data_IF_700355594657
#
_entry.id   IF_700355594657
#
_cell.length_a   1.000
_cell.length_b   1.000
_cell.length_c   1.000
_cell.angle_alpha   90.00
_cell.angle_beta   90.00
_cell.angle_gamma   90.00
#
_symmetry.space_group_name_H-M   'P 1'
#
loop_
_entity.id
_entity.type
_entity.pdbx_description
1 polymer ?
#
# COMPACT_ATOMS: atom_id res chain seq x y z
N UNK A 1 19.06 -12.27 -7.36
CA UNK A 1 18.15 -11.62 -7.84
C UNK A 1 16.34 -10.76 -7.30
N UNK A 2 16.26 -10.90 -6.02
CA UNK A 2 15.31 -10.24 -4.91
C UNK A 2 16.33 -9.09 -4.51
N UNK A 3 17.18 -8.43 -4.64
CA UNK A 3 18.11 -7.90 -3.48
C UNK A 3 18.49 -6.64 -4.34
N UNK A 4 17.91 -6.52 -5.83
CA UNK A 4 17.93 -5.70 -6.90
C UNK A 4 17.15 -4.26 -6.83
N UNK A 5 15.86 -4.61 -6.60
CA UNK A 5 14.95 -4.00 -7.18
C UNK A 5 14.20 -3.26 -6.17
N UNK A 6 14.61 -3.23 -4.87
CA UNK A 6 14.14 -2.24 -3.16
C UNK A 6 15.27 -1.75 -2.49
N UNK A 7 16.55 -2.13 -3.29
CA UNK A 7 17.62 -1.62 -2.36
C UNK A 7 18.44 -0.27 -2.81
N UNK A 8 17.89 0.70 -1.95
CA UNK A 8 18.48 1.75 -1.83
C UNK A 8 16.98 3.06 -1.75
N UNK A 9 16.14 2.71 -2.30
CA UNK A 9 14.89 4.01 -1.95
C UNK A 9 14.29 4.03 -0.95
N UNK A 10 14.19 5.48 -0.54
CA UNK A 10 13.40 5.49 0.66
C UNK A 10 11.66 5.52 0.57
N UNK A 11 11.01 4.92 0.93
CA UNK A 11 9.05 4.52 0.73
C UNK A 11 8.21 5.45 1.20
N UNK A 12 7.37 6.54 0.78
CA UNK A 12 7.05 7.41 1.06
C UNK A 12 5.27 7.02 0.71
N UNK A 13 4.25 6.74 1.67
CA UNK A 13 2.59 6.61 0.73
C UNK A 13 2.53 7.83 1.70
N UNK A 14 2.14 9.03 0.96
CA UNK A 14 1.53 10.22 1.05
C UNK A 14 -0.18 10.44 1.13
N UNK A 15 -0.57 10.50 2.75
CA UNK A 15 -1.85 10.65 2.13
C UNK A 15 -2.64 12.69 2.37
N UNK A 16 -3.05 12.62 1.04
CA UNK A 16 -3.16 14.31 0.75
C UNK A 16 -4.22 14.75 1.35
N UNK A 17 -5.33 13.97 1.06
CA UNK A 17 -6.69 14.56 1.92
C UNK A 17 -7.62 13.36 2.39
N UNK A 18 -8.31 13.40 3.50
CA UNK A 18 -9.14 12.28 4.08
C UNK A 18 -10.61 12.46 3.46
N UNK A 19 -10.87 13.31 2.38
CA UNK A 19 -12.01 13.28 1.43
C UNK A 19 -11.98 12.35 0.70
N UNK A 20 -13.09 11.39 0.44
CA UNK A 20 -13.36 10.47 -0.24
C UNK A 20 -14.72 10.39 -0.97
N UNK A 21 -15.27 9.77 -2.02
CA UNK A 21 -16.19 10.29 -2.74
C UNK A 21 -16.87 8.07 -2.10
N UNK A 22 -15.99 7.31 -2.03
CA UNK A 22 -16.57 6.12 -1.50
C UNK A 22 -16.97 6.27 0.13
N UNK A 23 -17.48 4.74 0.45
CA UNK A 23 -17.16 4.24 2.04
C UNK A 23 -17.01 2.83 1.79
N UNK A 24 -16.26 2.75 1.50
CA UNK A 24 -15.81 0.74 0.91
C UNK A 24 -15.77 0.06 2.79
N UNK A 25 -16.32 -1.07 2.53
CA UNK A 25 -16.15 -1.69 3.84
C UNK A 25 -14.91 -1.92 4.64
N UNK A 26 -13.86 -2.31 3.77
CA UNK A 26 -12.64 -2.72 4.49
C UNK A 26 -12.03 -1.50 5.02
N UNK A 27 -12.39 0.03 4.55
CA UNK A 27 -11.66 1.50 4.76
C UNK A 27 -11.28 1.49 6.16
N UNK A 28 -9.83 1.85 5.82
CA UNK A 28 -9.35 1.89 7.70
C UNK A 28 -9.70 3.32 7.77
N UNK A 29 -9.91 4.20 7.28
CA UNK A 29 -10.20 5.68 7.17
C UNK A 29 -11.76 5.70 7.93
N UNK A 30 -11.80 6.82 9.27
CA UNK A 30 -12.52 7.13 9.99
C UNK A 30 -13.19 8.33 9.85
N UNK A 31 -12.21 9.29 9.06
CA UNK A 31 -12.91 10.41 8.77
C UNK A 31 -12.92 11.04 7.03
N UNK A 32 -13.64 11.58 6.57
CA UNK A 32 -14.05 11.41 5.30
C UNK A 32 -14.34 12.90 5.15
N UNK A 33 -14.13 13.87 5.85
CA UNK A 33 -13.86 15.46 6.04
C UNK A 33 -13.01 15.91 5.16
N UNK A 34 -12.35 17.33 4.69
CA UNK A 34 -11.31 18.11 4.61
C UNK A 34 -11.05 18.78 6.12
N UNK A 35 -11.29 18.83 7.34
CA UNK A 35 -11.08 19.73 8.11
C UNK A 35 -9.90 19.68 8.76
N UNK A 36 -9.19 18.54 8.23
CA UNK A 36 -7.74 18.28 8.91
C UNK A 36 -6.78 18.41 7.78
N UNK A 37 -6.99 18.45 6.35
CA UNK A 37 -6.43 18.56 5.27
C UNK A 37 -5.57 19.66 4.97
N UNK A 38 -4.37 19.62 5.00
CA UNK A 38 -3.62 20.37 4.82
C UNK A 38 -3.75 21.63 3.70
N UNK A 39 -3.10 22.85 3.72
CA UNK A 39 -3.24 23.55 2.07
C UNK A 39 -1.93 23.87 1.22
N UNK A 40 -2.06 23.96 0.27
CA UNK A 40 -0.87 24.23 -0.37
C UNK A 40 0.45 24.53 0.75
N UNK A 41 0.31 25.52 1.38
CA UNK A 41 1.36 26.45 2.35
C UNK A 41 2.06 24.89 3.20
N UNK A 42 1.04 24.16 3.88
CA UNK A 42 1.58 22.95 4.69
C UNK A 42 1.50 22.21 3.96
N UNK A 43 1.67 21.28 2.45
CA UNK A 43 1.59 20.62 1.96
C UNK A 43 3.49 20.90 1.67
N UNK A 44 3.43 22.44 1.31
CA UNK A 44 4.94 22.35 0.88
C UNK A 44 5.60 22.58 1.93
N UNK A 45 5.30 22.88 3.59
CA UNK A 45 6.38 22.34 4.22
C UNK A 45 6.46 21.38 4.60
N UNK A 46 5.50 20.25 4.39
CA UNK A 46 6.04 18.90 4.86
C UNK A 46 7.05 18.35 3.37
N UNK A 47 6.85 18.47 1.90
CA UNK A 47 7.25 18.47 1.28
C UNK A 47 8.87 18.93 1.32
N UNK A 48 9.43 20.23 2.00
CA UNK A 48 10.85 20.64 2.18
C UNK A 48 11.00 20.06 3.53
N UNK A 49 10.20 19.65 4.33
CA UNK A 49 11.03 19.02 5.04
C UNK A 49 11.62 17.17 5.03
N UNK A 50 10.50 16.82 4.52
CA UNK A 50 11.05 15.34 3.75
C UNK A 50 12.35 15.47 2.82
N UNK A 51 12.23 16.54 1.71
CA UNK A 51 12.95 16.69 0.86
C UNK A 51 14.73 16.82 1.73
N UNK A 52 14.49 17.97 2.45
CA UNK A 52 15.82 18.18 3.17
C UNK A 52 15.99 16.98 3.95
N UNK A 53 15.40 16.16 4.55
CA UNK A 53 15.99 14.97 5.58
C UNK A 53 16.41 13.87 4.15
N UNK A 54 16.05 13.89 3.43
CA UNK A 54 16.52 12.64 1.88
C UNK A 54 17.76 13.18 1.72
N UNK A 55 17.92 14.55 1.31
CA UNK A 55 19.38 15.16 0.93
C UNK A 55 20.58 14.91 2.40
N UNK A 56 19.40 14.99 3.27
CA UNK A 56 21.05 15.10 4.53
C UNK A 56 20.99 13.38 4.85
N UNK A 57 20.07 12.81 4.44
CA UNK A 57 20.15 10.83 4.18
C UNK A 57 21.22 10.78 2.92
N UNK A 58 21.23 11.37 1.75
CA UNK A 58 21.68 11.12 0.60
C UNK A 58 21.05 9.96 -0.36
N UNK A 59 19.90 9.89 0.10
CA UNK A 59 18.39 8.80 -0.28
C UNK A 59 17.60 9.07 -1.03
N UNK A 60 17.55 8.66 -2.34
CA UNK A 60 16.24 9.29 -2.72
C UNK A 60 15.11 8.53 -2.59
N UNK A 61 13.63 8.80 -2.68
CA UNK A 61 12.42 8.49 -2.35
C UNK A 61 11.68 7.73 -3.65
N UNK A 62 10.72 7.11 -3.78
CA UNK A 62 9.56 6.89 -4.21
C UNK A 62 8.09 7.33 -3.36
N UNK A 63 7.74 8.47 -4.01
CA UNK A 63 6.73 8.82 -3.52
C UNK A 63 4.82 8.24 -3.92
N UNK A 64 4.04 7.55 -2.96
CA UNK A 64 3.14 7.63 -3.43
C UNK A 64 2.24 8.21 -3.19
N UNK A 65 1.62 9.12 -3.85
CA UNK A 65 0.38 9.77 -3.50
C UNK A 65 -0.65 9.37 -3.22
N UNK A 66 -1.77 9.77 -2.26
CA UNK A 66 -3.05 8.93 -1.89
C UNK A 66 -3.73 9.49 -1.05
N UNK A 67 -4.32 9.25 0.22
CA UNK A 67 -5.41 9.34 1.00
C UNK A 67 -7.16 8.93 1.23
N UNK A 68 -8.13 10.04 1.10
CA UNK A 68 -9.71 9.16 1.04
C UNK A 68 -9.38 8.86 -1.23
N UNK A 69 -9.64 9.68 -1.33
CA UNK A 69 -9.54 9.93 -3.17
C UNK A 69 -8.60 11.48 -3.55
N UNK A 70 -6.95 11.04 -3.70
CA UNK A 70 -6.54 12.01 -4.26
C UNK A 70 -6.49 12.72 -5.31
N UNK A 71 -7.55 12.46 -6.30
CA UNK A 71 -8.63 13.11 -6.99
C UNK A 71 -9.15 14.42 -7.06
N UNK A 72 -9.96 13.83 -5.57
CA UNK A 72 -10.53 15.34 -4.82
C UNK A 72 -9.96 16.29 -4.50
N UNK A 73 -8.49 16.29 -4.25
CA UNK A 73 -7.45 17.25 -3.73
C UNK A 73 -6.78 18.53 -5.13
N UNK A 74 -7.77 19.47 -4.60
CA UNK A 74 -7.01 20.26 -5.96
C UNK A 74 -5.87 20.92 -5.55
N UNK A 75 -5.06 20.62 -4.42
CA UNK A 75 -3.45 21.08 -4.56
C UNK A 75 -3.11 19.35 -5.18
N UNK A 76 -2.96 18.35 -5.65
CA UNK A 76 -2.86 17.53 -5.72
C UNK A 76 -1.69 17.69 -7.24
N UNK A 77 -2.04 18.31 -8.26
CA UNK A 77 -1.01 18.45 -9.78
C UNK A 77 0.03 19.35 -9.07
N UNK A 78 -0.29 20.60 -8.21
CA UNK A 78 0.64 21.11 -7.39
C UNK A 78 1.69 20.51 -6.88
N UNK A 79 1.31 19.47 -6.07
CA UNK A 79 2.10 18.66 -5.50
C UNK A 79 2.97 17.54 -6.63
N UNK A 80 2.30 17.27 -7.41
CA UNK A 80 3.17 16.51 -8.47
C UNK A 80 4.25 16.66 -9.43
N UNK A 81 3.75 18.52 -9.09
CA UNK A 81 4.67 19.10 -10.11
C UNK A 81 6.24 19.66 -9.36
N UNK A 82 6.16 19.77 -8.14
CA UNK A 82 7.17 20.02 -7.09
C UNK A 82 7.73 18.99 -6.47
N UNK A 83 7.10 17.66 -6.54
CA UNK A 83 7.87 16.43 -6.61
C UNK A 83 8.75 15.60 -7.48
N UNK A 84 8.11 16.05 -8.77
CA UNK A 84 8.65 15.77 -10.31
C UNK A 84 9.94 16.46 -10.29
N UNK A 85 10.39 17.78 -9.94
CA UNK A 85 11.42 19.00 -9.92
C UNK A 85 12.40 18.36 -9.36
N UNK A 86 12.34 17.76 -8.24
CA UNK A 86 13.50 17.54 -7.34
C UNK A 86 14.01 16.38 -7.82
N UNK A 87 15.58 15.92 -7.04
CA UNK A 87 16.32 15.12 -7.52
C UNK A 87 16.01 13.62 -6.76
N UNK A 88 15.55 13.97 -5.30
CA UNK A 88 15.54 13.45 -4.09
C UNK A 88 14.45 12.59 -4.70
N UNK A 89 13.46 12.87 -5.10
CA UNK A 89 12.41 11.55 -5.21
C UNK A 89 12.65 10.79 -7.04
N UNK A 90 12.56 9.80 -6.98
CA UNK A 90 13.33 9.07 -8.33
C UNK A 90 11.80 9.03 -8.85
N UNK A 91 10.67 8.17 -8.03
CA UNK A 91 9.52 7.90 -8.44
C UNK A 91 8.26 8.71 -8.08
N UNK A 92 7.26 8.28 -8.94
CA UNK A 92 5.72 8.64 -7.97
C UNK A 92 5.03 7.58 -8.65
N UNK A 93 4.34 7.38 -7.66
CA UNK A 93 2.53 6.82 -8.04
C UNK A 93 1.94 7.45 -7.62
N UNK A 94 0.59 6.73 -8.00
CA UNK A 94 -0.74 7.28 -7.58
C UNK A 94 -1.63 6.95 -7.10
N UNK A 95 -2.62 6.06 -5.83
CA UNK A 95 -3.15 5.54 -5.40
C UNK A 95 -4.78 5.84 -5.68
N UNK A 96 -5.51 5.57 -5.84
CA UNK A 96 -6.96 6.14 -6.62
C UNK A 96 -7.40 4.67 -6.64
N UNK A 97 -9.19 5.39 -6.47
CA UNK A 97 -10.54 4.58 -6.49
C UNK A 97 -10.81 4.42 -8.38
N UNK A 98 -10.10 5.32 -8.95
CA UNK A 98 -10.24 5.45 -10.29
C UNK A 98 -11.58 5.79 -11.02
N UNK A 99 -12.11 6.16 -10.03
CA UNK A 99 -13.80 6.71 -10.62
C UNK A 99 -13.70 7.89 -10.99
N UNK A 100 -12.65 9.15 -10.71
CA UNK A 100 -12.01 9.74 -11.65
C UNK A 100 -10.91 10.74 -12.16
N UNK A 101 -10.83 9.32 -12.30
CA UNK A 101 -9.36 9.01 -13.67
C UNK A 101 -10.44 9.57 -15.07
N UNK A 102 -10.66 10.82 -15.60
CA UNK A 102 -11.26 10.82 -16.70
C UNK A 102 -9.67 11.32 -17.80
N UNK A 103 -10.33 11.57 -19.29
CA UNK A 103 -9.07 11.75 -19.80
C UNK A 103 -8.34 12.90 -20.02
N UNK A 104 -8.94 14.41 -19.05
CA UNK A 104 -8.21 15.21 -19.01
C UNK A 104 -7.06 15.00 -17.66
N UNK A 105 -7.18 13.94 -16.21
CA UNK A 105 -6.45 13.89 -15.74
C UNK A 105 -5.25 13.09 -15.90
N UNK A 106 -5.70 12.16 -16.83
CA UNK A 106 -4.94 11.31 -17.54
C UNK A 106 -3.55 11.97 -18.27
N UNK A 107 -4.29 12.86 -19.39
CA UNK A 107 -3.25 14.06 -20.06
C UNK A 107 -2.36 14.62 -19.35
N UNK A 108 -2.62 15.28 -18.01
CA UNK A 108 -1.82 15.91 -17.17
C UNK A 108 -1.26 14.96 -16.99
N UNK A 109 -1.79 14.09 -16.29
CA UNK A 109 -0.78 13.00 -15.46
C UNK A 109 0.90 12.34 -16.43
N UNK A 110 0.61 12.56 -17.57
CA UNK A 110 1.68 12.56 -18.94
C UNK A 110 2.09 13.68 -18.62
N UNK A 111 2.10 14.59 -18.25
CA UNK A 111 3.51 16.17 -17.96
C UNK A 111 4.37 15.51 -16.64
N UNK A 112 4.29 14.48 -16.15
CA UNK A 112 4.86 14.28 -14.79
C UNK A 112 5.93 13.07 -15.31
N UNK A 113 6.95 12.77 -15.54
CA UNK A 113 7.69 11.97 -16.30
C UNK A 113 8.37 10.96 -15.30
N UNK A 114 7.84 11.33 -14.02
CA UNK A 114 8.19 10.33 -12.77
C UNK A 114 7.01 9.99 -12.69
N UNK A 115 6.18 9.90 -12.56
CA UNK A 115 4.87 9.44 -12.33
C UNK A 115 5.03 8.42 -12.76
N UNK A 116 5.33 6.99 -12.31
CA UNK A 116 5.21 5.77 -13.39
C UNK A 116 4.36 4.72 -13.21
N UNK A 117 3.59 4.98 -11.97
CA UNK A 117 2.74 4.41 -10.87
C UNK A 117 1.11 4.29 -11.23
N UNK A 118 0.47 4.16 -11.83
CA UNK A 118 -1.29 4.41 -11.42
C UNK A 118 -1.83 2.93 -10.77
N UNK A 119 -1.85 3.03 -9.52
CA UNK A 119 -2.23 1.98 -8.38
C UNK A 119 -4.00 2.48 -8.33
N UNK A 120 -4.71 1.18 -8.94
CA UNK A 120 -6.29 1.28 -9.60
C UNK A 120 -7.00 0.22 -8.40
N UNK A 121 -7.90 0.74 -7.35
CA UNK A 121 -7.95 -0.20 -6.58
C UNK A 121 -9.55 -1.01 -6.73
N UNK A 122 -9.68 -2.42 -6.89
CA UNK A 122 -10.05 -2.97 -7.88
C UNK A 122 -10.34 -4.18 -6.14
N UNK A 123 -11.54 -4.69 -5.76
CA UNK A 123 -11.68 -6.10 -4.45
C UNK A 123 -12.29 -7.21 -5.17
N UNK A 124 -12.46 -7.14 -6.46
CA UNK A 124 -13.45 -8.54 -7.22
C UNK A 124 -13.40 -8.26 -8.53
N UNK A 125 -13.38 -9.67 -8.99
CA UNK A 125 -13.24 -10.01 -10.96
C UNK A 125 -14.28 -9.60 -11.43
N UNK A 126 -15.70 -9.11 -10.69
CA UNK A 126 -16.93 -8.98 -10.77
C UNK A 126 -17.26 -8.15 -10.07
N UNK A 127 -18.86 -7.33 -10.76
CA UNK A 127 -19.51 -6.13 -10.04
C UNK A 127 -20.26 -6.84 -8.75
N UNK A 128 -20.55 -8.14 -8.53
CA UNK A 128 -21.15 -8.66 -7.07
C UNK A 128 -20.34 -8.70 -5.87
N UNK A 129 -19.21 -9.07 -6.23
CA UNK A 129 -17.89 -9.40 -5.11
C UNK A 129 -16.99 -7.60 -5.31
N UNK A 130 -16.81 -6.71 -6.28
CA UNK A 130 -16.29 -5.87 -5.88
C UNK A 130 -17.23 -5.15 -4.87
N UNK A 131 -18.58 -4.39 -5.57
CA UNK A 131 -19.49 -3.69 -5.47
C UNK A 131 -19.70 -3.72 -4.25
N UNK A 132 -20.34 -5.16 -3.72
CA UNK A 132 -20.38 -5.47 -2.30
C UNK A 132 -19.62 -4.73 -1.12
N UNK A 133 -17.97 -4.44 -1.80
CA UNK A 133 -16.79 -3.93 -0.98
C UNK A 133 -16.85 -2.36 -1.00
N UNK A 134 -17.17 -2.04 -2.00
CA UNK A 134 -16.56 -0.70 -2.90
C UNK A 134 -17.74 0.20 -2.79
N UNK A 135 -18.67 -0.05 -3.67
CA UNK A 135 -19.90 0.32 -4.07
C UNK A 135 -20.72 0.06 -5.26
N UNK A 136 -21.86 -0.21 -4.78
CA UNK A 136 -22.50 -0.22 -5.97
C UNK A 136 -22.01 0.32 -8.01
N UNK A 137 -21.74 -0.11 -9.02
CA UNK A 137 -21.27 0.54 -9.88
C UNK A 137 -19.80 0.93 -10.22
N UNK A 138 -19.27 0.51 -9.03
CA UNK A 138 -17.77 1.24 -9.08
C UNK A 138 -16.71 -0.18 -9.86
N UNK A 139 -17.37 -1.01 -9.88
CA UNK A 139 -16.85 -2.12 -10.77
C UNK A 139 -16.60 -1.53 -12.29
N UNK A 140 -18.43 -1.47 -12.86
CA UNK A 140 -18.18 -0.83 -14.43
C UNK A 140 -17.09 0.16 -14.73
N UNK A 141 -17.51 1.37 -13.89
CA UNK A 141 -16.76 2.12 -13.78
C UNK A 141 -14.94 2.29 -13.91
N UNK A 142 -14.53 1.07 -12.60
CA UNK A 142 -13.44 1.04 -13.30
C UNK A 142 -12.79 0.73 -14.54
N UNK A 143 -13.89 -0.62 -15.06
CA UNK A 143 -13.41 -0.80 -16.09
C UNK A 143 -13.32 0.53 -17.18
N UNK A 144 -14.67 0.76 -17.34
CA UNK A 144 -14.61 2.20 -18.20
C UNK A 144 -13.45 3.23 -18.10
N UNK A 145 -12.45 3.39 -16.87
CA UNK A 145 -11.54 3.82 -16.52
C UNK A 145 -10.19 3.37 -17.21
N UNK A 146 -9.99 1.56 -17.15
CA UNK A 146 -8.91 0.77 -17.51
C UNK A 146 -8.84 1.15 -19.60
N UNK A 147 -10.10 0.86 -19.80
CA UNK A 147 -9.95 1.20 -21.65
C UNK A 147 -9.66 2.34 -21.72
N UNK A 148 -9.84 3.58 -21.31
CA UNK A 148 -9.05 5.04 -21.32
C UNK A 148 -7.79 5.25 -21.45
N UNK A 149 -6.86 4.03 -20.16
CA UNK A 149 -5.82 4.54 -19.83
C UNK A 149 -4.84 3.70 -20.90
N UNK A 150 -5.24 2.38 -20.96
CA UNK A 150 -4.59 1.30 -22.02
C UNK A 150 -3.68 2.09 -23.00
N UNK A 151 -4.33 3.08 -23.91
CA UNK A 151 -3.87 3.58 -24.91
C UNK A 151 -3.08 4.61 -24.73
N UNK A 152 -2.47 4.82 -23.51
CA UNK A 152 -1.34 5.79 -23.74
C UNK A 152 -0.03 5.21 -23.11
N UNK A 153 0.40 4.06 -22.82
CA UNK A 153 1.93 3.28 -22.61
C UNK A 153 2.18 3.93 -21.95
N UNK A 154 2.10 5.30 -20.89
CA UNK A 154 3.17 5.96 -20.11
C UNK A 154 3.39 4.91 -18.76
N UNK A 155 2.37 4.66 -18.10
CA UNK A 155 2.08 3.96 -16.95
C UNK A 155 2.26 2.77 -16.52
N UNK A 156 3.08 2.19 -15.97
CA UNK A 156 2.36 1.09 -15.39
C UNK A 156 1.36 0.84 -14.27
N UNK A 157 -0.01 0.04 -14.99
CA UNK A 157 -1.25 -0.17 -14.04
C UNK A 157 -1.10 -1.20 -13.55
N UNK A 158 -1.11 -0.88 -12.21
CA UNK A 158 -1.35 -2.05 -11.34
C UNK A 158 -2.54 -2.10 -10.35
N UNK A 159 -3.48 -3.07 -10.27
CA UNK A 159 -4.46 -3.37 -9.67
C UNK A 159 -4.05 -3.45 -8.24
N UNK A 160 -4.72 -3.28 -7.15
CA UNK A 160 -5.31 -3.31 -5.92
C UNK A 160 -6.19 -4.13 -5.17
N UNK A 161 -5.79 -5.17 -4.86
CA UNK A 161 -6.85 -6.04 -4.11
C UNK A 161 -6.62 -6.45 -2.60
N UNK A 162 -7.68 -6.26 -2.01
CA UNK A 162 -7.31 -6.27 -0.39
C UNK A 162 -8.04 -7.25 0.09
N UNK A 163 -7.49 -8.30 0.27
CA UNK A 163 -8.04 -9.59 0.27
C UNK A 163 -8.79 -9.75 1.78
N UNK A 164 -10.24 -10.53 1.78
CA UNK A 164 -11.26 -10.50 2.76
C UNK A 164 -11.63 -11.77 2.66
N UNK A 165 -12.08 -12.51 3.88
CA UNK A 165 -13.36 -13.72 4.09
C UNK A 165 -14.51 -13.51 2.86
N UNK A 166 -14.70 -12.34 2.62
CA UNK A 166 -15.79 -12.18 1.49
C UNK A 166 -15.39 -12.09 -0.33
N UNK A 167 -14.14 -12.35 -0.23
CA UNK A 167 -13.44 -11.98 -1.80
C UNK A 167 -12.09 -13.13 -2.13
N UNK A 168 -11.73 -13.75 -0.72
CA UNK A 168 -10.52 -14.40 -1.34
C UNK A 168 -10.35 -15.61 -2.54
N UNK A 169 -12.44 -16.07 -2.09
CA UNK A 169 -12.30 -17.31 -3.33
C UNK A 169 -12.28 -16.57 -4.73
N UNK A 170 -12.38 -15.70 -4.89
CA UNK A 170 -12.87 -14.66 -6.20
C UNK A 170 -11.00 -14.36 -6.41
N UNK A 171 -9.91 -14.70 -6.04
CA UNK A 171 -8.76 -14.22 -6.50
C UNK A 171 -8.08 -15.23 -7.83
N UNK A 172 -8.61 -16.19 -7.72
CA UNK A 172 -8.37 -17.07 -9.36
C UNK A 172 -8.70 -16.36 -10.04
N UNK A 173 -10.03 -15.87 -10.37
CA UNK A 173 -10.59 -15.52 -11.18
C UNK A 173 -10.41 -13.65 -11.46
N UNK A 174 -10.05 -12.79 -10.33
CA UNK A 174 -9.20 -12.01 -10.44
C UNK A 174 -7.88 -11.72 -10.82
N UNK A 175 -6.92 -12.59 -10.75
CA UNK A 175 -5.83 -12.63 -11.57
C UNK A 175 -6.05 -13.14 -13.09
N UNK A 176 -7.02 -13.85 -13.10
CA UNK A 176 -7.47 -13.86 -15.15
C UNK A 176 -7.83 -13.10 -15.32
N UNK A 177 -8.60 -11.92 -15.16
CA UNK A 177 -9.03 -10.28 -15.29
C UNK A 177 -7.68 -9.93 -15.35
N UNK A 178 -6.85 -9.65 -14.89
CA UNK A 178 -5.70 -8.98 -14.38
C UNK A 178 -5.13 -8.85 -15.67
N UNK A 179 -4.92 -10.48 -16.23
CA UNK A 179 -4.55 -10.57 -17.36
C UNK A 179 -4.43 -10.22 -18.72
N UNK A 180 -6.12 -10.40 -18.61
CA UNK A 180 -6.91 -10.45 -20.40
C UNK A 180 -7.16 -9.16 -20.06
N UNK A 181 -7.43 -7.95 -18.94
CA UNK A 181 -7.42 -6.42 -19.36
C UNK A 181 -5.74 -5.89 -19.60
N UNK A 182 -4.82 -6.91 -19.45
CA UNK A 182 -3.72 -6.48 -20.18
C UNK A 182 -2.27 -5.07 -19.03
N UNK A 183 -3.52 -5.55 -18.02
CA UNK A 183 -2.20 -4.22 -17.07
C UNK A 183 -1.15 -5.01 -16.28
N UNK A 184 -0.10 -4.30 -16.30
CA UNK A 184 1.34 -4.91 -16.04
C UNK A 184 1.18 -5.42 -14.50
N UNK A 185 0.38 -5.01 -13.26
CA UNK A 185 0.26 -6.22 -12.32
C UNK A 185 -0.61 -5.78 -11.19
N UNK A 186 -0.72 -6.79 -10.23
CA UNK A 186 -1.65 -6.62 -8.83
C UNK A 186 -0.76 -6.56 -7.99
N UNK A 187 -1.31 -6.02 -6.99
CA UNK A 187 -0.82 -5.97 -5.56
C UNK A 187 -2.06 -6.48 -4.92
N UNK A 188 -1.64 -7.65 -4.01
CA UNK A 188 -3.03 -8.31 -3.08
C UNK A 188 -2.30 -8.09 -1.55
N UNK A 189 -3.11 -7.10 -0.95
CA UNK A 189 -2.84 -6.17 0.41
C UNK A 189 -4.10 -7.39 1.60
N UNK A 190 -3.14 -7.78 2.52
CA UNK A 190 -4.22 -8.41 3.49
C UNK A 190 -5.17 -7.05 4.55
N UNK A 191 -6.50 -7.78 4.58
CA UNK A 191 -7.32 -6.63 5.35
C UNK A 191 -6.76 -6.86 6.96
N UNK A 192 -6.84 -5.39 7.12
CA UNK A 192 -6.52 -5.35 8.71
C UNK A 192 -7.18 -4.52 9.29
N UNK A 193 -8.15 -4.78 10.22
CA UNK A 193 -9.13 -4.25 10.86
C UNK A 193 -8.95 -3.44 11.82
N UNK A 194 -8.82 -2.34 11.25
CA UNK A 194 -8.38 -0.99 12.11
C UNK A 194 -9.60 0.00 12.32
N UNK A 195 -9.30 1.18 12.99
CA UNK A 195 -10.84 1.96 13.16
C UNK A 195 -11.60 1.36 13.55
N UNK A 196 -12.76 1.55 13.12
CA UNK A 196 -14.48 1.51 13.19
C UNK A 196 -14.74 0.38 12.63
N UNK A 197 -13.83 -0.37 11.47
CA UNK A 197 -13.51 -1.48 11.32
C UNK A 197 -13.39 -3.20 11.99
N UNK A 198 -13.02 -2.56 13.42
CA UNK A 198 -13.19 -3.49 14.36
C UNK A 198 -14.01 -4.19 14.59
N UNK A 199 -15.89 -3.81 13.85
CA UNK A 199 -16.70 -4.90 13.82
C UNK A 199 -16.75 -5.38 12.51
N UNK A 200 -16.04 -5.56 11.59
CA UNK A 200 -15.60 -6.68 10.69
C UNK A 200 -14.54 -7.59 10.83
N UNK A 201 -14.25 -7.80 11.82
CA UNK A 201 -13.37 -8.70 12.34
C UNK A 201 -13.60 -10.02 11.74
N UNK A 202 -14.60 -10.99 11.49
CA UNK A 202 -15.12 -12.07 10.74
C UNK A 202 -15.01 -11.94 9.37
N UNK A 203 -14.87 -10.46 8.65
CA UNK A 203 -13.77 -10.64 7.28
C UNK A 203 -12.20 -10.81 7.00
N UNK A 204 -11.75 -10.88 8.57
CA UNK A 204 -10.05 -11.46 8.24
C UNK A 204 -10.13 -12.87 8.19
N UNK A 205 -9.06 -13.00 7.14
CA UNK A 205 -8.86 -14.62 7.27
C UNK A 205 -8.70 -15.25 8.46
N UNK A 206 -8.54 -16.59 8.71
CA UNK A 206 -7.55 -17.63 9.37
C UNK A 206 -6.47 -18.08 8.53
N UNK A 207 -5.57 -18.77 9.68
CA UNK A 207 -4.55 -19.49 8.68
C UNK A 207 -4.55 -20.41 7.60
N UNK A 208 -5.33 -20.43 7.68
CA UNK A 208 -6.38 -21.93 5.97
C UNK A 208 -6.31 -20.87 5.21
N UNK A 209 -7.22 -20.41 4.85
CA UNK A 209 -7.64 -19.64 4.07
C UNK A 209 -6.70 -18.54 3.92
N UNK A 210 -5.64 -17.90 4.66
CA UNK A 210 -4.52 -17.09 4.30
C UNK A 210 -3.45 -17.95 3.35
N UNK A 211 -3.60 -19.33 3.88
CA UNK A 211 -2.33 -20.22 3.03
C UNK A 211 -3.68 -20.88 1.74
N UNK A 212 -4.42 -20.99 1.79
CA UNK A 212 -5.32 -21.39 0.39
C UNK A 212 -4.92 -19.69 -0.89
N UNK A 213 -4.65 -18.65 -0.18
CA UNK A 213 -5.02 -17.16 -0.87
C UNK A 213 -3.17 -17.73 -1.52
N UNK A 214 -1.98 -18.15 -0.87
CA UNK A 214 -0.82 -17.90 -1.17
C UNK A 214 -0.70 -19.10 -1.80
N UNK A 215 -1.12 -20.09 -1.79
CA UNK A 215 -1.26 -21.56 -2.97
C UNK A 215 -1.86 -21.06 -4.23
N UNK A 216 -2.66 -20.44 -4.23
CA UNK A 216 -3.36 -19.69 -5.57
C UNK A 216 -2.71 -19.02 -5.81
N UNK A 217 -1.66 -18.22 -5.34
CA UNK A 217 -0.64 -17.08 -6.35
C UNK A 217 0.27 -18.13 -6.43
N UNK A 218 0.48 -19.05 -5.69
CA UNK A 218 2.39 -19.83 -6.21
C UNK A 218 1.79 -20.37 -7.10
N UNK A 219 0.44 -21.30 -7.92
CA UNK A 219 0.24 -21.71 -8.90
C UNK A 219 -0.10 -21.43 -10.22
N UNK A 220 0.24 -19.98 -9.90
CA UNK A 220 -0.08 -19.15 -11.30
C UNK A 220 1.57 -18.59 -11.70
N UNK A 221 2.56 -18.75 -11.16
CA UNK A 221 3.82 -18.80 -11.40
C UNK A 221 4.71 -20.55 -11.24
N UNK A 222 3.85 -21.34 -11.34
CA UNK A 222 4.20 -22.98 -10.86
C UNK A 222 5.31 -23.73 -9.89
N UNK A 223 4.94 -22.59 -9.28
CA UNK A 223 5.70 -23.08 -8.20
C UNK A 223 4.76 -23.62 -6.76
N UNK A 224 5.15 -24.47 -5.83
CA UNK A 224 4.82 -25.41 -5.04
C UNK A 224 5.06 -24.90 -4.06
N UNK A 225 3.84 -24.63 -3.20
CA UNK A 225 4.24 -24.04 -1.79
C UNK A 225 5.23 -25.47 -1.01
N UNK A 226 6.08 -24.73 -0.64
CA UNK A 226 6.99 -25.47 0.62
C UNK A 226 6.76 -25.16 2.02
N UNK A 227 6.41 -26.22 2.77
CA UNK A 227 5.74 -26.00 4.05
C UNK A 227 6.65 -25.34 5.22
N UNK A 228 8.26 -25.57 4.69
CA UNK A 228 9.25 -25.23 5.88
C UNK A 228 10.01 -24.07 4.76
N UNK A 229 9.44 -23.23 3.88
CA UNK A 229 10.05 -22.62 3.31
C UNK A 229 9.15 -21.33 3.23
N UNK A 230 8.62 -20.99 4.48
CA UNK A 230 7.30 -20.23 4.31
C UNK A 230 7.90 -18.51 3.62
N UNK A 231 7.16 -18.19 3.34
CA UNK A 231 7.11 -16.75 2.39
C UNK A 231 6.95 -15.50 3.21
N UNK A 232 8.02 -15.00 4.13
CA UNK A 232 7.87 -13.75 4.61
C UNK A 232 7.13 -12.59 4.53
N UNK A 233 6.01 -12.89 3.48
CA UNK A 233 5.69 -11.70 2.58
C UNK A 233 4.29 -10.83 3.32
N UNK A 234 4.17 -9.84 3.47
CA UNK A 234 2.86 -9.49 4.16
C UNK A 234 2.00 -8.68 3.07
N UNK A 235 2.67 -8.51 1.65
CA UNK A 235 1.51 -8.18 0.67
C UNK A 235 2.64 -9.11 -0.84
N UNK A 236 1.39 -9.14 -1.31
CA UNK A 236 2.45 -9.76 -2.64
C UNK A 236 1.70 -9.06 -4.43
N UNK A 237 3.01 -8.96 -4.80
CA UNK A 237 2.67 -8.10 -5.88
C UNK A 237 2.79 -9.15 -7.22
N UNK A 238 1.91 -9.33 -8.34
CA UNK A 238 2.43 -10.13 -9.57
C UNK A 238 2.19 -8.76 -10.24
N UNK A 239 3.16 -9.30 -11.15
CA UNK A 239 3.96 -8.67 -12.74
C UNK A 239 3.10 -9.60 -14.27
N UNK A 240 2.81 -8.81 -14.97
CA UNK A 240 2.43 -9.49 -16.18
C UNK A 240 3.43 -9.04 -17.41
N UNK A 241 4.04 -9.46 -17.80
CA UNK A 241 5.29 -8.83 -18.45
C UNK A 241 5.20 -9.69 -19.85
N UNK A 242 4.98 -9.17 -20.99
CA UNK A 242 5.11 -10.38 -22.37
C UNK A 242 4.47 -11.96 -22.03
N UNK A 243 3.74 -12.42 -21.27
CA UNK A 243 3.12 -13.30 -21.29
C UNK A 243 3.51 -14.09 -20.13
N UNK A 244 4.35 -13.31 -19.34
CA UNK A 244 5.23 -14.02 -18.40
C UNK A 244 4.61 -13.33 -16.97
N UNK A 245 4.27 -14.43 -16.03
CA UNK A 245 3.98 -14.37 -14.55
C UNK A 245 4.62 -14.34 -13.49
N UNK A 246 5.04 -13.62 -12.83
CA UNK A 246 6.05 -13.17 -11.93
C UNK A 246 4.96 -12.82 -10.30
N UNK A 247 5.54 -13.76 -9.12
CA UNK A 247 5.06 -13.26 -8.29
C UNK A 247 6.36 -12.79 -7.30
N UNK A 248 5.96 -11.63 -7.36
CA UNK A 248 7.13 -10.72 -6.01
C UNK A 248 6.14 -10.71 -4.82
N UNK A 249 7.35 -10.77 -4.14
CA UNK A 249 6.68 -10.73 -2.16
C UNK A 249 7.33 -9.33 -1.57
N UNK A 250 6.35 -8.55 -1.02
CA UNK A 250 6.53 -7.07 -0.52
C UNK A 250 7.06 -7.69 1.16
N UNK A 251 8.25 -7.37 1.36
CA UNK A 251 8.10 -7.65 2.76
C UNK A 251 7.92 -6.29 3.38
N UNK A 252 7.66 -6.46 5.08
CA UNK A 252 7.36 -5.16 5.67
C UNK A 252 8.36 -4.17 6.11
N UNK A 253 8.26 -3.02 5.28
CA UNK A 253 9.25 -1.69 5.38
C UNK A 253 8.80 -0.84 6.56
N UNK A 254 8.23 -1.61 7.33
CA UNK A 254 7.81 -0.97 8.79
C UNK A 254 9.21 -0.43 9.91
N UNK A 255 9.30 0.84 9.63
CA UNK A 255 10.09 1.45 10.44
C UNK A 255 11.90 0.97 10.20
N UNK A 256 11.77 0.81 9.11
CA UNK A 256 13.24 -0.10 8.25
C UNK A 256 13.30 1.04 6.89
N UNK A 257 12.53 1.05 6.05
CA UNK A 257 12.94 1.38 4.52
C UNK A 257 11.39 2.73 3.80
N UNK A 258 10.40 2.95 4.72
CA UNK A 258 9.25 3.84 4.47
C UNK A 258 8.44 3.58 5.49
N UNK A 259 7.55 5.04 4.82
CA UNK A 259 6.32 5.22 6.17
C UNK A 259 5.14 6.18 4.99
N UNK A 260 4.29 6.36 6.46
CA UNK A 260 3.08 6.90 5.88
C UNK A 260 2.83 8.41 6.45
N UNK A 261 2.57 9.55 5.40
CA UNK A 261 2.25 10.44 6.19
C UNK A 261 0.83 10.84 6.03
N UNK A 262 -0.02 11.45 7.00
CA UNK A 262 -1.25 11.43 6.78
C UNK A 262 -1.85 13.32 6.03
N UNK A 263 -2.93 13.24 5.70
CA UNK A 263 -3.07 14.80 5.23
C UNK A 263 -2.85 15.80 6.26
N UNK A 264 -2.95 15.78 7.72
CA UNK A 264 -2.42 16.72 9.12
C UNK A 264 -1.27 16.57 8.84
N UNK A 265 -0.07 15.61 8.50
CA UNK A 265 0.96 15.97 8.42
C UNK A 265 1.69 14.95 9.38
N UNK A 266 0.74 14.02 10.33
CA UNK A 266 1.18 13.15 11.21
C UNK A 266 1.89 11.92 10.48
N UNK A 267 2.92 11.34 10.96
CA UNK A 267 3.95 10.54 10.42
C UNK A 267 3.16 9.01 10.72
N UNK A 268 3.37 7.68 10.47
CA UNK A 268 2.96 6.82 10.32
C UNK A 268 3.95 5.37 9.93
N UNK A 269 4.37 4.70 11.13
CA UNK A 269 5.01 3.62 10.30
C UNK A 269 4.77 3.17 9.34
N UNK A 270 3.51 2.60 9.69
CA UNK A 270 2.35 2.12 8.12
C UNK A 270 0.91 2.74 8.54
N UNK A 271 0.12 2.83 7.49
CA UNK A 271 -1.24 3.58 7.11
C UNK A 271 -1.86 2.77 7.77
N UNK A 272 -1.42 1.26 8.42
CA UNK A 272 -2.61 0.79 9.08
C UNK A 272 -2.36 0.12 10.01
N UNK A 273 -1.27 1.12 10.86
CA UNK A 273 -0.73 0.88 12.00
C UNK A 273 -0.96 2.44 13.16
N UNK A 274 -1.89 2.23 13.72
CA UNK A 274 -2.22 3.86 14.63
C UNK A 274 -2.02 4.25 15.42
N UNK A 275 -0.46 3.97 15.51
CA UNK A 275 0.76 4.64 16.39
C UNK A 275 1.36 5.89 15.44
N UNK A 276 1.29 6.97 15.78
CA UNK A 276 2.30 7.98 15.45
C UNK A 276 3.42 7.80 15.86
N UNK A 277 4.34 8.42 15.55
CA UNK A 277 5.90 8.82 15.66
C UNK A 277 6.08 10.30 15.43
N UNK A 278 5.18 11.16 15.35
CA UNK A 278 4.97 12.46 15.29
C UNK A 278 4.50 13.12 13.94
N UNK A 279 4.50 14.57 13.66
CA UNK A 279 3.91 15.52 12.73
C UNK A 279 5.32 16.12 12.57
N UNK A 280 5.08 16.66 10.61
CA UNK A 280 6.14 17.07 9.66
C UNK A 280 5.80 18.54 10.21
N UNK A 281 4.75 19.03 10.20
CA UNK A 281 4.59 20.91 10.45
C UNK A 281 5.55 20.88 11.94
N UNK A 282 6.11 20.34 13.04
CA UNK A 282 6.27 20.33 14.15
C UNK A 282 7.85 19.86 14.79
N UNK A 283 8.65 18.80 13.69
CA UNK A 283 9.70 18.33 13.58
C UNK A 283 10.06 17.48 12.44
N UNK A 284 11.54 17.88 12.19
CA UNK A 284 11.75 17.17 11.08
C UNK A 284 12.30 15.80 10.77
N UNK A 285 11.59 15.36 9.62
CA UNK A 285 11.77 14.32 9.24
C UNK A 285 12.90 13.19 9.93
N UNK A 286 13.75 13.57 9.78
CA UNK A 286 15.12 12.80 10.38
C UNK A 286 15.66 12.98 12.20
N UNK A 287 14.48 13.35 12.78
CA UNK A 287 14.49 13.44 14.33
C UNK A 287 13.34 12.57 14.52
N UNK A 288 12.64 12.59 13.66
CA UNK A 288 11.07 11.61 14.24
C UNK A 288 11.46 10.32 13.93
N UNK A 289 12.13 9.88 12.60
CA UNK A 289 12.73 8.73 12.25
C UNK A 289 14.09 8.28 13.45
N UNK A 290 14.76 8.87 13.31
CA UNK A 290 15.93 8.15 14.42
C UNK A 290 15.96 8.12 16.17
N UNK A 291 14.63 9.20 16.06
CA UNK A 291 14.79 9.18 17.73
C UNK A 291 13.38 8.57 18.45
N UNK A 292 12.49 8.19 17.33
CA UNK A 292 11.28 7.20 17.96
C UNK A 292 11.84 6.10 18.59
N UNK A 293 11.53 6.10 19.92
CA UNK A 293 11.04 4.92 21.15
C UNK A 293 10.83 4.05 20.50
N UNK A 294 8.99 4.14 19.58
CA UNK A 294 8.22 3.07 18.43
C UNK A 294 9.43 2.59 17.46
N UNK A 295 10.00 3.11 16.44
CA UNK A 295 10.85 2.38 15.90
C UNK A 295 11.56 1.72 15.75
N UNK A 296 12.51 2.15 16.86
CA UNK A 296 13.62 1.49 17.51
C UNK A 296 13.35 -0.15 17.98
N UNK A 297 12.09 -0.14 18.92
CA UNK A 297 11.52 -1.41 19.02
C UNK A 297 10.94 -1.67 17.68
N UNK A 298 10.32 -1.50 16.83
CA UNK A 298 10.03 -2.01 15.65
C UNK A 298 11.35 -2.92 14.82
N UNK A 299 12.20 -1.77 14.84
CA UNK A 299 13.46 -2.38 14.18
C UNK A 299 14.29 -3.81 14.56
N UNK A 300 13.77 -3.78 15.87
CA UNK A 300 14.49 -4.88 16.22
C UNK A 300 13.83 -6.64 16.97
N UNK A 301 14.71 -7.35 16.21
CA UNK A 301 13.17 -8.63 16.23
C UNK A 301 13.44 -9.38 17.47
N UNK A 302 14.27 -8.96 18.20
CA UNK A 302 14.40 -9.86 19.59
C UNK A 302 13.32 -8.66 20.30
N UNK A 303 13.03 -7.75 20.17
CA UNK A 303 11.65 -7.58 20.58
C UNK A 303 10.29 -8.47 20.58
N UNK A 304 10.21 -8.89 19.81
CA UNK A 304 9.14 -9.47 19.03
C UNK A 304 8.95 -10.77 20.12
N UNK A 305 7.38 -11.46 19.98
CA UNK A 305 7.07 -12.00 20.86
C UNK A 305 7.32 -13.48 20.37
N UNK A 306 6.63 -14.73 21.07
CA UNK A 306 6.65 -16.04 20.36
C UNK A 306 7.82 -16.26 19.06
N UNK A 307 6.85 -17.26 17.93
CA UNK A 307 7.90 -17.48 17.33
C UNK A 307 8.59 -16.72 16.29
N UNK A 308 8.12 -15.27 16.25
CA UNK A 308 8.70 -14.05 15.61
C UNK A 308 10.25 -14.08 16.33
N UNK A 309 10.20 -13.89 17.53
CA UNK A 309 11.38 -13.42 18.48
C UNK A 309 12.37 -15.06 17.72
N UNK A 310 11.90 -16.13 17.68
CA UNK A 310 13.44 -16.84 17.60
C UNK A 310 13.33 -17.34 15.65
N UNK A 311 12.53 -17.06 14.77
CA UNK A 311 12.69 -16.95 13.78
C UNK A 311 13.56 -16.84 12.81
N UNK A 312 13.91 -18.34 12.09
CA UNK A 312 15.70 -17.65 11.16
C UNK A 312 15.21 -16.95 10.27
N UNK A 313 14.62 -16.26 9.14
CA UNK A 313 13.90 -14.94 8.83
C UNK A 313 14.35 -13.62 9.26
N UNK A 314 15.51 -13.59 9.02
CA UNK A 314 16.14 -12.21 9.72
C UNK A 314 15.47 -10.80 9.43
N UNK A 315 14.87 -10.54 7.88
CA UNK A 315 14.38 -9.76 7.35
C UNK A 315 13.07 -9.68 7.88
N UNK A 316 12.56 -10.70 7.85
CA UNK A 316 10.75 -10.89 8.54
C UNK A 316 10.84 -10.55 9.84
N UNK A 317 9.41 -8.96 9.97
CA UNK A 317 9.11 -8.51 10.76
C UNK A 317 7.68 -9.10 11.51
N UNK A 318 6.99 -10.10 10.53
CA UNK A 318 5.91 -10.41 10.38
C UNK A 318 4.81 -9.46 10.02
N UNK A 319 3.42 -9.12 10.13
CA UNK A 319 2.59 -8.07 9.99
C UNK A 319 2.24 -7.16 11.50
N UNK A 320 2.85 -6.38 11.94
CA UNK A 320 2.63 -5.36 13.04
C UNK A 320 1.14 -4.93 13.70
N UNK A 321 0.68 -4.36 12.07
CA UNK A 321 -0.73 -4.33 12.15
C UNK A 321 -1.50 -4.81 12.57
N UNK A 322 -1.63 -6.21 11.76
CA UNK A 322 -2.02 -7.32 12.23
C UNK A 322 -2.24 -8.08 13.29
N UNK A 323 -0.73 -7.85 14.13
CA UNK A 323 -0.69 -8.44 15.40
C UNK A 323 -1.46 -7.48 15.93
N UNK A 324 -1.13 -6.30 16.16
CA UNK A 324 -1.83 -5.30 17.17
C UNK A 324 -3.44 -5.23 16.92
N UNK A 325 -3.80 -5.41 15.53
CA UNK A 325 -5.35 -5.38 15.35
C UNK A 325 -5.93 -6.81 15.95
N UNK A 326 -5.13 -8.05 16.28
CA UNK A 326 -6.23 -9.13 16.59
C UNK A 326 -5.55 -9.23 18.32
N UNK A 327 -4.49 -8.65 18.38
CA UNK A 327 -4.03 -9.41 19.77
C UNK A 327 -4.05 -8.04 20.56
N UNK A 328 -3.99 -6.70 20.66
CA UNK A 328 -3.67 -5.70 21.10
C UNK A 328 -2.13 -5.32 21.30
N UNK A 329 -1.17 -6.28 20.80
CA UNK A 329 0.28 -6.10 20.62
C UNK A 329 0.79 -6.46 19.67
N UNK A 330 1.12 -5.40 19.12
CA UNK A 330 2.06 -5.07 18.40
C UNK A 330 3.64 -6.22 18.30
N UNK A 331 3.56 -6.17 19.19
CA UNK A 331 4.67 -7.52 19.80
C UNK A 331 4.71 -8.82 19.22
N UNK A 332 3.33 -9.27 19.52
CA UNK A 332 2.63 -10.55 19.72
C UNK A 332 3.54 -11.39 18.20
N UNK A 333 3.38 -12.46 17.69
CA UNK A 333 3.70 -13.20 16.47
C UNK A 333 2.49 -12.79 15.29
N UNK A 334 2.81 -12.78 14.18
CA UNK A 334 2.08 -12.49 12.62
C UNK A 334 0.88 -13.65 12.94
N UNK A 335 -0.46 -13.36 12.89
CA UNK A 335 -1.66 -14.43 13.13
C UNK A 335 -1.49 -15.38 12.03
N UNK A 336 -0.85 -14.54 10.74
CA UNK A 336 -1.12 -15.45 9.63
C UNK A 336 0.15 -16.49 9.38
N UNK A 337 1.12 -16.26 10.32
CA UNK A 337 2.50 -16.92 9.65
C UNK A 337 2.34 -18.27 9.94
N UNK A 338 2.74 -19.25 8.80
CA UNK A 338 2.71 -20.42 8.48
C UNK A 338 3.76 -21.44 9.12
N UNK A 339 4.61 -20.37 9.65
CA UNK A 339 6.38 -21.12 10.39
C UNK A 339 5.76 -21.99 11.33
N UNK A 340 6.59 -23.15 11.43
CA UNK A 340 6.76 -24.06 12.26
C UNK A 340 8.15 -23.92 12.45
N UNK A 341 8.50 -23.09 13.76
CA UNK A 341 9.49 -24.02 14.51
C UNK A 341 9.72 -25.29 15.14
#
# INVERSE_FOLDING_TARGET
MWEETMAGSFHIQWHITNLCNLRCRHCYQEDFSRARDLDWTGLQRISQNVLTTLQAWNKKASVHLTGGEPLLKPELFLLLDDLNRTPWVEELGLITNGLFLDRRAIEKFCSFPKLKKLKISLDGAKPETNDTIRQKGAFEKVMETLDRIERQGQFEIILMFTVMKSNYRDLRSYVHLCQDLGVNGMILERFIPCGKRKEILTEVLDKGEWAEVVETLLEFVSLKPDRNSPLPFQAFQMSFNNGETELLGAPCVIGTEGLCIMPEGSVYPCRRFPVPIGNLLNHPLGILWEKSDLLEVLRRKEALKGKCSICEFKDCRGCRSLALALTGDYLAEDPHCSYSS
#
